data_IF_728537806367
#
_entry.id   IF_728537806367
#
_cell.length_a   1.000
_cell.length_b   1.000
_cell.length_c   1.000
_cell.angle_alpha   90.00
_cell.angle_beta   90.00
_cell.angle_gamma   90.00
#
_symmetry.space_group_name_H-M   'P 1'
#
loop_
_entity.id
_entity.type
_entity.pdbx_description
1 polymer ?
#
# COMPACT_ATOMS: atom_id res chain seq x y z
N UNK A 1 24.86 -7.69 -18.69
CA UNK A 1 23.21 -8.31 -18.64
C UNK A 1 22.43 -6.76 -18.97
N UNK A 2 21.69 -6.45 -20.39
CA UNK A 2 21.08 -5.36 -20.57
C UNK A 2 19.97 -5.42 -19.26
N UNK A 3 19.92 -4.49 -18.58
CA UNK A 3 18.33 -4.53 -17.79
C UNK A 3 17.30 -4.26 -19.02
N UNK A 4 16.43 -4.90 -19.64
CA UNK A 4 15.16 -4.77 -20.39
C UNK A 4 14.67 -3.86 -19.04
N UNK A 5 13.93 -2.90 -19.21
CA UNK A 5 13.41 -1.82 -18.55
C UNK A 5 11.58 -2.96 -18.63
N UNK A 6 10.94 -3.34 -17.31
CA UNK A 6 9.90 -3.73 -17.41
C UNK A 6 8.71 -3.11 -18.30
N UNK A 7 7.76 -3.12 -19.06
CA UNK A 7 6.60 -2.85 -19.87
C UNK A 7 5.82 -1.83 -19.23
N UNK A 8 5.61 -0.77 -19.52
CA UNK A 8 4.68 0.22 -18.73
C UNK A 8 3.41 0.39 -19.36
N UNK A 9 1.96 0.24 -18.78
CA UNK A 9 0.68 0.29 -19.59
C UNK A 9 0.28 1.52 -18.97
N UNK A 10 0.31 2.18 -19.93
CA UNK A 10 -0.93 3.57 -19.75
C UNK A 10 -2.61 3.08 -18.98
N UNK A 11 -2.46 3.64 -18.03
CA UNK A 11 -4.40 3.32 -17.73
C UNK A 11 -4.69 4.82 -16.85
N UNK A 12 -6.53 4.81 -17.45
CA UNK A 12 -7.00 6.43 -17.06
C UNK A 12 -6.90 7.11 -15.75
N UNK A 13 -6.84 5.71 -14.75
CA UNK A 13 -7.69 5.73 -13.59
C UNK A 13 -7.04 4.23 -13.02
N UNK A 14 -6.96 4.48 -11.43
CA UNK A 14 -6.83 3.43 -10.14
C UNK A 14 -7.42 3.93 -8.99
N UNK A 15 -7.62 2.69 -8.52
CA UNK A 15 -8.37 2.76 -7.36
C UNK A 15 -7.04 2.11 -6.72
N UNK A 16 -6.85 2.16 -5.18
CA UNK A 16 -5.83 1.14 -4.91
C UNK A 16 -6.78 1.31 -3.56
N UNK A 17 -6.62 0.01 -2.35
CA UNK A 17 -7.12 0.16 -1.13
C UNK A 17 -5.71 -0.54 -0.34
N UNK A 18 -5.18 0.12 0.70
CA UNK A 18 -4.31 -0.69 1.45
C UNK A 18 -5.54 -0.91 2.69
N UNK A 19 -4.60 -1.69 3.28
CA UNK A 19 -5.76 -2.83 4.16
C UNK A 19 -4.66 -3.22 5.30
N UNK A 20 -4.88 -3.39 6.63
CA UNK A 20 -4.11 -4.25 7.66
C UNK A 20 -4.85 -3.49 9.20
N UNK A 21 -4.07 -4.16 9.78
CA UNK A 21 -4.13 -3.71 11.58
C UNK A 21 -4.14 -2.10 11.86
N UNK A 22 -4.53 -1.78 12.53
CA UNK A 22 -4.66 0.06 13.26
C UNK A 22 -3.04 0.14 13.61
N UNK A 23 -2.41 -0.41 13.34
CA UNK A 23 -0.97 -0.40 14.14
C UNK A 23 -0.04 -0.92 12.39
N UNK A 24 -0.56 -1.26 11.65
CA UNK A 24 0.34 -1.30 10.43
C UNK A 24 0.63 -0.73 9.67
N UNK A 25 0.19 0.75 9.86
CA UNK A 25 0.54 2.44 9.27
C UNK A 25 0.04 2.44 7.67
N UNK A 26 -1.24 1.82 7.72
CA UNK A 26 -2.26 1.84 6.48
C UNK A 26 -2.62 3.01 6.42
N UNK A 27 -2.50 4.64 7.24
CA UNK A 27 -3.20 5.55 6.83
C UNK A 27 -2.02 6.34 6.89
N UNK A 28 -0.73 6.37 6.75
CA UNK A 28 0.20 6.77 6.99
C UNK A 28 1.04 6.32 5.69
N UNK A 29 0.65 5.16 5.06
CA UNK A 29 1.30 4.63 3.69
C UNK A 29 0.11 5.30 2.86
N UNK A 30 -0.74 5.36 3.36
CA UNK A 30 -2.37 6.28 2.01
C UNK A 30 -2.11 7.60 1.64
N UNK A 31 -1.89 8.20 3.29
CA UNK A 31 -1.77 9.58 3.16
C UNK A 31 -0.22 10.20 1.94
N UNK A 32 0.82 9.16 2.44
CA UNK A 32 1.87 9.70 1.50
C UNK A 32 2.24 9.34 -0.09
N UNK A 33 1.40 8.08 -0.52
CA UNK A 33 0.89 7.67 -1.70
C UNK A 33 0.15 8.87 -2.36
N UNK A 34 -0.86 9.38 -1.72
CA UNK A 34 -1.56 10.45 -1.55
C UNK A 34 -1.03 11.54 -2.35
N UNK A 35 -0.04 12.49 -1.13
CA UNK A 35 0.45 13.16 -1.65
C UNK A 35 1.60 12.98 -3.16
N UNK A 36 2.36 12.40 -3.17
CA UNK A 36 3.25 11.85 -4.07
C UNK A 36 2.47 11.72 -5.46
N UNK A 37 0.85 11.25 -5.52
CA UNK A 37 0.07 11.03 -6.57
C UNK A 37 -0.22 12.47 -6.98
N UNK A 38 -0.81 13.37 -5.96
CA UNK A 38 -1.22 14.81 -6.27
C UNK A 38 0.04 15.64 -6.98
N UNK A 39 0.84 15.77 -6.47
CA UNK A 39 2.39 16.55 -6.81
C UNK A 39 2.22 16.31 -8.47
N UNK A 40 2.31 15.23 -8.75
CA UNK A 40 2.44 14.85 -10.13
C UNK A 40 1.45 15.13 -10.98
N UNK A 41 -0.19 15.67 -10.31
CA UNK A 41 -0.88 16.39 -11.19
C UNK A 41 -2.16 15.66 -11.40
N UNK A 42 -2.24 14.38 -10.67
CA UNK A 42 -3.22 13.47 -11.09
C UNK A 42 -4.47 14.36 -10.24
N UNK A 43 -6.17 14.06 -10.56
CA UNK A 43 -7.15 14.36 -9.65
C UNK A 43 -7.41 13.12 -8.99
N UNK A 44 -7.33 13.75 -7.63
CA UNK A 44 -8.02 12.22 -6.43
C UNK A 44 -8.58 12.91 -5.63
N UNK A 45 -9.24 11.47 -5.06
CA UNK A 45 -10.00 11.36 -4.05
C UNK A 45 -9.93 10.30 -3.25
N UNK A 46 -10.18 10.58 -1.93
CA UNK A 46 -9.53 9.30 -0.76
C UNK A 46 -10.74 9.36 0.34
N UNK A 47 -10.38 8.12 0.96
CA UNK A 47 -11.84 7.34 1.63
C UNK A 47 -10.75 6.26 2.57
N UNK A 48 -10.49 7.48 3.79
CA UNK A 48 -10.05 6.45 4.86
C UNK A 48 -10.57 5.72 6.13
N UNK A 49 -10.63 4.08 5.99
CA UNK A 49 -11.31 3.68 7.15
C UNK A 49 -11.03 2.94 8.54
N UNK A 50 -11.52 3.77 9.87
CA UNK A 50 -11.03 3.58 10.69
C UNK A 50 -11.58 2.11 11.30
N UNK A 51 -10.79 1.46 11.97
CA UNK A 51 -11.70 -0.19 13.22
C UNK A 51 -12.97 0.27 13.64
N UNK A 52 -13.34 -0.90 13.14
CA UNK A 52 -14.88 -0.19 13.69
C UNK A 52 -15.11 -0.91 15.36
N UNK A 53 -14.08 -0.98 16.16
CA UNK A 53 -13.42 -1.43 17.33
C UNK A 53 -12.56 -0.83 18.13
N UNK A 54 -12.68 0.01 18.42
CA UNK A 54 -11.07 0.81 19.72
C UNK A 54 -10.72 0.23 19.91
N UNK A 55 -9.05 -0.50 19.71
CA UNK A 55 -8.43 -1.56 20.31
C UNK A 55 -8.77 -2.71 20.40
N UNK A 56 -9.05 -3.06 19.12
CA UNK A 56 -9.31 -4.28 18.98
C UNK A 56 -8.32 -5.07 18.66
N UNK A 57 -8.52 -6.60 19.15
CA UNK A 57 -7.33 -7.16 18.92
C UNK A 57 -6.42 -7.41 17.05
N UNK A 58 -5.19 -7.12 17.43
CA UNK A 58 -4.46 -7.41 15.96
C UNK A 58 -4.61 -8.72 15.62
N UNK A 59 -5.01 -8.80 13.79
CA UNK A 59 -5.20 -9.82 13.19
C UNK A 59 -6.68 -10.05 13.55
N UNK A 60 -7.33 -9.29 13.95
CA UNK A 60 -8.92 -9.56 13.81
C UNK A 60 -9.92 -8.52 13.15
N UNK A 61 -10.79 -9.10 12.48
CA UNK A 61 -12.28 -8.25 11.18
C UNK A 61 -11.85 -7.10 12.33
N UNK A 62 -12.75 -6.92 13.18
CA UNK A 62 -13.03 -5.67 14.15
C UNK A 62 -11.83 -4.38 13.78
N UNK A 63 -10.62 -5.10 14.00
CA UNK A 63 -9.40 -3.83 13.96
C UNK A 63 -9.03 -4.00 12.65
N UNK A 64 -9.15 -4.09 11.46
CA UNK A 64 -8.91 -3.70 9.93
C UNK A 64 -8.84 -2.13 10.15
N UNK A 65 -8.24 -1.63 9.43
CA UNK A 65 -8.41 -0.11 9.39
C UNK A 65 -7.57 -0.11 7.42
N UNK A 66 -8.25 0.30 6.61
CA UNK A 66 -7.92 0.71 5.54
C UNK A 66 -8.16 2.41 5.16
N UNK A 67 -7.60 2.22 3.89
CA UNK A 67 -7.11 3.59 3.26
C UNK A 67 -7.40 3.27 2.04
N UNK A 68 -8.34 4.00 1.07
CA UNK A 68 -8.52 3.75 -0.56
C UNK A 68 -8.18 6.06 -0.97
N UNK A 69 -7.27 5.29 -2.18
CA UNK A 69 -7.13 6.42 -2.79
C UNK A 69 -7.88 5.70 -4.36
N UNK A 70 -8.28 6.56 -4.51
CA UNK A 70 -8.90 6.74 -6.15
C UNK A 70 -7.89 8.16 -6.72
N UNK A 71 -7.48 7.73 -8.00
CA UNK A 71 -6.88 8.86 -8.62
C UNK A 71 -6.49 8.69 -10.27
N UNK A 72 -6.50 9.75 -11.03
CA UNK A 72 -7.22 9.56 -12.31
C UNK A 72 -6.76 10.86 -13.27
N UNK A 73 -6.19 10.70 -14.66
CA UNK A 73 -5.85 11.57 -15.26
C UNK A 73 -7.26 12.52 -16.15
N UNK A 74 -8.47 12.21 -15.20
CA UNK A 74 -8.88 13.37 -15.25
C UNK A 74 -10.53 13.59 -14.23
N UNK A 75 -10.75 14.19 -13.71
CA UNK A 75 -11.69 14.56 -13.26
C UNK A 75 -12.55 13.43 -12.19
N UNK A 76 -12.22 13.31 -10.52
CA UNK A 76 -12.46 12.26 -9.92
C UNK A 76 -13.74 12.79 -8.83
N UNK A 77 -14.81 12.44 -8.50
CA UNK A 77 -15.91 12.67 -8.05
C UNK A 77 -15.93 12.06 -6.94
N UNK A 78 -15.94 10.51 -6.50
CA UNK A 78 -15.45 9.87 -5.54
C UNK A 78 -14.28 9.02 -5.16
N UNK A 79 -14.04 8.20 -4.11
CA UNK A 79 -13.09 7.31 -4.34
C UNK A 79 -13.71 6.08 -4.81
N UNK A 80 -14.30 5.82 -5.30
CA UNK A 80 -14.73 4.61 -6.05
C UNK A 80 -15.35 3.11 -5.14
N UNK A 81 -15.98 1.97 -5.86
CA UNK A 81 -16.47 1.32 -5.04
C UNK A 81 -15.91 -0.11 -5.08
N UNK A 82 -15.02 -0.64 -6.42
CA UNK A 82 -14.38 -1.45 -6.57
C UNK A 82 -12.53 -1.17 -6.94
N UNK A 83 -11.97 -1.37 -5.83
CA UNK A 83 -10.47 -1.27 -5.66
C UNK A 83 -10.26 -2.35 -7.31
N UNK A 84 -9.14 -1.36 -8.31
CA UNK A 84 -8.24 -1.81 -8.90
C UNK A 84 -7.14 -2.76 -8.13
N UNK A 85 -6.63 -2.29 -6.62
CA UNK A 85 -5.65 -3.24 -6.15
C UNK A 85 -5.86 -2.98 -5.24
N UNK A 86 -5.49 -4.52 -4.12
CA UNK A 86 -6.00 -4.40 -2.53
C UNK A 86 -4.45 -4.95 -2.24
N UNK A 87 -3.73 -3.83 -1.29
CA UNK A 87 -2.73 -4.09 -0.39
C UNK A 87 -3.39 -4.47 0.61
N UNK A 88 -3.03 -6.29 1.47
CA UNK A 88 -3.54 -6.59 2.30
C UNK A 88 -2.07 -7.39 3.31
N UNK A 89 -2.31 -6.58 4.42
CA UNK A 89 -1.00 -6.73 5.17
C UNK A 89 -1.44 -8.25 6.37
N UNK A 90 -2.20 -8.82 6.20
CA UNK A 90 -2.51 -9.85 6.93
C UNK A 90 -3.69 -10.35 6.16
N UNK A 91 -4.39 -11.92 7.06
CA UNK A 91 -5.32 -12.24 6.16
C UNK A 91 -6.66 -11.41 6.90
N UNK A 92 -6.74 -10.99 8.11
CA UNK A 92 -7.78 -10.19 8.42
C UNK A 92 -8.45 -9.37 7.18
N UNK A 93 -7.10 -8.73 7.03
CA UNK A 93 -7.10 -7.50 5.71
C UNK A 93 -7.83 -8.11 4.84
N UNK A 94 -7.31 -9.16 4.08
CA UNK A 94 -7.88 -9.80 2.97
C UNK A 94 -9.58 -10.60 2.99
N UNK A 95 -9.63 -10.54 4.44
CA UNK A 95 -10.92 -11.59 4.67
C UNK A 95 -12.17 -10.30 4.76
N UNK A 96 -11.79 -9.16 4.83
CA UNK A 96 -12.64 -8.14 5.68
C UNK A 96 -12.84 -6.90 4.19
N UNK A 97 -12.14 -7.07 3.10
CA UNK A 97 -12.22 -6.19 1.86
C UNK A 97 -12.35 -7.35 0.46
N UNK A 98 -11.85 -8.34 0.68
CA UNK A 98 -11.82 -9.01 -0.78
C UNK A 98 -13.40 -9.10 -1.13
N UNK A 99 -14.68 -9.29 -0.38
CA UNK A 99 -15.85 -8.55 -1.55
C UNK A 99 -15.82 -7.77 -2.04
N UNK A 100 -15.30 -6.84 -1.96
CA UNK A 100 -15.97 -5.06 -2.35
C UNK A 100 -14.14 -5.14 -4.00
N UNK A 101 -13.43 -6.60 -4.39
CA UNK A 101 -12.79 -6.23 -4.74
C UNK A 101 -12.89 -7.31 -6.31
N UNK A 102 -12.96 -6.38 -7.37
CA UNK A 102 -13.67 -6.88 -8.48
C UNK A 102 -12.61 -8.21 -9.22
N UNK A 103 -12.93 -9.08 -10.18
CA UNK A 103 -12.58 -10.44 -10.55
C UNK A 103 -11.44 -9.67 -11.58
N UNK A 104 -9.99 -10.44 -11.75
CA UNK A 104 -9.03 -9.68 -12.08
C UNK A 104 -8.44 -8.77 -11.72
N UNK A 105 -9.07 -8.00 -10.73
CA UNK A 105 -8.10 -7.01 -9.83
C UNK A 105 -6.66 -7.98 -9.48
N UNK A 106 -5.73 -6.97 -8.82
CA UNK A 106 -4.25 -7.22 -8.39
C UNK A 106 -4.36 -7.27 -6.77
N UNK A 107 -4.22 -8.47 -6.10
CA UNK A 107 -4.28 -8.68 -4.99
C UNK A 107 -2.57 -8.61 -4.70
N UNK A 108 -1.94 -7.64 -3.53
CA UNK A 108 -0.94 -8.20 -2.59
C UNK A 108 -0.74 -8.33 -1.69
N UNK A 109 -0.56 -9.38 -0.73
CA UNK A 109 -0.64 -9.92 0.43
C UNK A 109 0.75 -10.23 1.15
N UNK A 110 0.89 -9.46 2.17
CA UNK A 110 2.28 -10.14 3.33
C UNK A 110 2.03 -11.29 3.28
N UNK A 111 2.49 -12.43 2.73
CA UNK A 111 2.46 -13.90 2.73
C UNK A 111 3.06 -14.70 4.15
N UNK A 112 4.44 -13.83 4.78
CA UNK A 112 4.75 -14.17 5.99
C UNK A 112 3.65 -14.14 7.32
N UNK A 113 2.53 -13.18 7.06
CA UNK A 113 1.56 -12.99 8.26
C UNK A 113 0.30 -14.02 7.96
N UNK A 114 0.37 -15.25 6.89
CA UNK A 114 -1.03 -15.73 6.58
C UNK A 114 -0.24 -17.54 7.15
N UNK A 115 0.16 -17.20 8.38
CA UNK A 115 0.16 -18.71 9.19
C UNK A 115 -1.07 -18.93 9.73
N UNK A 116 -1.13 -20.39 10.18
CA UNK A 116 -2.11 -20.98 10.65
C UNK A 116 -2.99 -20.55 11.96
N UNK A 117 -2.02 -19.81 13.14
CA UNK A 117 -2.92 -18.87 13.71
C UNK A 117 -3.36 -17.74 13.49
N UNK A 118 -2.82 -17.25 12.50
CA UNK A 118 -3.91 -15.49 11.83
C UNK A 118 -4.72 -16.04 10.85
N UNK A 119 -4.44 -17.49 10.46
CA UNK A 119 -6.03 -17.29 9.14
C UNK A 119 -7.17 -18.47 10.45
N UNK A 120 -6.56 -19.22 11.17
CA UNK A 120 -7.73 -19.46 12.51
C UNK A 120 -8.14 -18.51 13.16
N UNK A 121 -7.76 -16.75 13.66
CA UNK A 121 -8.17 -16.28 13.70
C UNK A 121 -9.52 -15.59 13.23
N UNK A 122 -9.39 -15.70 12.19
CA UNK A 122 -10.56 -15.15 11.15
C UNK A 122 -11.38 -16.08 10.73
N UNK A 123 -11.45 -17.30 11.31
CA UNK A 123 -12.11 -18.02 10.36
C UNK A 123 -12.00 -18.47 9.15
N UNK A 124 -10.82 -18.83 8.63
CA UNK A 124 -10.15 -19.56 7.86
C UNK A 124 -10.02 -20.80 8.16
N UNK A 125 -10.67 -22.08 7.19
CA UNK A 125 -10.37 -23.36 7.69
C UNK A 125 -8.87 -23.88 6.93
N UNK A 126 -9.10 -23.09 5.76
CA UNK A 126 -7.71 -23.33 4.52
C UNK A 126 -6.40 -22.23 4.15
N UNK A 127 -5.83 -21.90 4.10
CA UNK A 127 -5.06 -20.88 3.37
C UNK A 127 -5.95 -20.15 1.74
N UNK A 128 -6.25 -19.28 1.94
CA UNK A 128 -6.84 -18.37 0.37
C UNK A 128 -5.20 -18.86 -0.48
N UNK A 129 -4.30 -18.49 0.36
CA UNK A 129 -3.17 -18.38 -1.20
C UNK A 129 -2.91 -19.66 -1.87
N UNK A 130 -3.61 -21.08 -1.38
CA UNK A 130 -3.20 -22.40 -1.54
C UNK A 130 -4.33 -23.08 -1.78
N UNK A 131 -5.68 -22.34 -1.45
CA UNK A 131 -6.37 -23.48 -2.08
C UNK A 131 -7.36 -23.34 -3.36
N UNK A 132 -6.86 -21.78 -4.13
CA UNK A 132 -7.36 -22.12 -5.33
C UNK A 132 -8.95 -20.60 -4.91
N UNK A 133 -9.31 -20.67 -4.03
CA UNK A 133 -10.14 -19.50 -3.92
C UNK A 133 -10.05 -18.22 -4.54
N UNK A 134 -8.81 -17.86 -4.55
CA UNK A 134 -8.20 -16.37 -5.15
C UNK A 134 -7.93 -16.70 -6.32
N UNK A 135 -8.38 -17.87 -7.19
CA UNK A 135 -8.04 -17.97 -8.80
C UNK A 135 -8.12 -17.13 -9.20
N UNK A 136 -9.24 -16.33 -9.20
CA UNK A 136 -10.07 -15.01 -10.15
C UNK A 136 -9.10 -13.61 -9.76
N UNK A 137 -8.11 -13.81 -9.07
CA UNK A 137 -7.79 -12.67 -8.77
C UNK A 137 -5.93 -12.79 -9.29
N UNK A 138 -5.33 -11.19 -9.75
CA UNK A 138 -3.70 -11.56 -9.54
C UNK A 138 -3.43 -11.24 -8.29
N UNK A 139 -2.78 -12.69 -7.77
CA UNK A 139 -2.49 -12.66 -6.32
C UNK A 139 -0.58 -12.40 -6.74
N UNK A 140 -0.42 -11.74 -5.67
CA UNK A 140 1.57 -11.45 -5.55
C UNK A 140 1.05 -11.28 -4.45
N UNK A 141 2.03 -13.01 -3.54
CA UNK A 141 2.17 -13.49 -2.09
C UNK A 141 3.41 -12.60 -2.04
N UNK A 142 3.75 -11.40 -1.85
CA UNK A 142 5.05 -11.00 -1.31
C UNK A 142 5.57 -11.19 0.19
N UNK A 143 6.66 -11.56 0.76
CA UNK A 143 7.38 -11.55 1.64
C UNK A 143 7.26 -9.69 2.27
N UNK A 144 6.88 -9.83 2.68
CA UNK A 144 6.90 -7.81 3.00
C UNK A 144 7.67 -7.80 4.50
N UNK A 145 7.20 -9.32 5.65
CA UNK A 145 7.55 -8.54 7.13
C UNK A 145 8.97 -9.18 6.69
N UNK A 146 9.36 -10.74 6.09
CA UNK A 146 10.77 -10.85 6.30
C UNK A 146 11.77 -10.33 5.54
N UNK A 147 11.43 -10.16 4.35
CA UNK A 147 12.60 -9.02 3.54
C UNK A 147 12.41 -7.95 4.15
N UNK A 148 11.89 -7.25 4.58
CA UNK A 148 12.01 -5.79 5.75
C UNK A 148 13.34 -6.04 6.84
N UNK A 149 12.76 -7.29 7.19
CA UNK A 149 13.36 -7.67 8.77
C UNK A 149 14.94 -7.87 8.16
N UNK A 150 15.15 -8.53 7.00
CA UNK A 150 16.12 -8.93 6.78
C UNK A 150 17.32 -7.52 5.83
N UNK A 151 16.52 -6.30 5.15
CA UNK A 151 17.04 -5.50 4.79
C UNK A 151 17.61 -4.67 6.04
N UNK A 152 16.67 -5.03 7.39
CA UNK A 152 17.46 -4.13 8.48
C UNK A 152 18.14 -4.55 9.16
N UNK A 153 18.53 -5.97 9.20
CA UNK A 153 19.62 -7.00 9.92
C UNK A 153 20.96 -6.13 10.42
N UNK A 154 21.23 -5.04 10.25
CA UNK A 154 22.28 -4.11 10.34
C UNK A 154 21.88 -3.00 11.28
N UNK A 155 20.96 -2.81 11.15
CA UNK A 155 20.67 -1.93 12.49
C UNK A 155 20.22 -2.07 13.63
N UNK A 156 20.62 -1.10 14.77
CA UNK A 156 20.36 -1.40 16.08
C UNK A 156 18.86 -1.91 16.70
N UNK A 157 17.88 -1.98 15.91
CA UNK A 157 16.84 -2.36 16.11
C UNK A 157 16.28 -3.35 16.82
N UNK A 158 15.26 -3.71 17.50
CA UNK A 158 14.54 -4.72 17.98
C UNK A 158 13.97 -5.35 16.23
N UNK A 159 13.19 -6.90 16.48
CA UNK A 159 12.69 -7.43 15.19
C UNK A 159 11.41 -6.60 15.49
N UNK A 160 10.79 -6.44 16.02
CA UNK A 160 9.27 -5.41 16.24
C UNK A 160 9.63 -4.20 15.55
N UNK A 161 10.34 -3.34 15.81
CA UNK A 161 10.60 -2.07 15.24
C UNK A 161 11.06 -1.93 13.39
N UNK A 162 11.84 -3.34 13.21
CA UNK A 162 11.83 -3.10 12.18
C UNK A 162 10.45 -3.87 11.33
N UNK A 163 9.96 -4.95 12.08
CA UNK A 163 8.51 -5.63 11.13
C UNK A 163 7.70 -3.99 10.88
N UNK A 164 8.03 -3.54 11.88
CA UNK A 164 7.00 -1.73 11.95
C UNK A 164 7.04 -0.75 10.49
N UNK A 165 8.43 -1.30 9.59
CA UNK A 165 8.65 -0.43 9.13
C UNK A 165 8.09 -1.65 7.61
N UNK A 166 7.73 -2.70 7.29
CA UNK A 166 6.98 -3.24 6.29
C UNK A 166 5.65 -2.24 5.15
N UNK A 167 5.22 -1.42 6.01
CA UNK A 167 4.62 -0.57 5.18
C UNK A 167 5.47 0.58 4.33
N UNK A 168 6.84 0.75 4.90
CA UNK A 168 7.59 1.49 3.80
C UNK A 168 7.61 0.60 2.49
N UNK A 169 7.94 -0.60 2.78
CA UNK A 169 8.43 -1.45 1.71
C UNK A 169 7.00 -1.48 0.68
N UNK A 170 6.07 -1.92 1.34
CA UNK A 170 4.99 -1.65 0.35
C UNK A 170 4.37 -0.46 -0.50
N UNK A 171 4.50 0.97 0.40
CA UNK A 171 4.73 1.89 0.07
C UNK A 171 5.58 1.88 -1.26
N UNK A 172 7.22 1.43 -0.99
CA UNK A 172 7.77 1.59 -1.95
C UNK A 172 7.52 0.74 -3.55
N UNK A 173 7.36 -0.34 -3.07
CA UNK A 173 6.70 -1.17 -4.32
C UNK A 173 5.39 -0.66 -5.03
N UNK A 174 5.08 0.00 -4.63
CA UNK A 174 3.24 0.68 -4.93
C UNK A 174 4.23 2.14 -5.70
N UNK A 175 5.48 2.60 -5.52
CA UNK A 175 5.78 3.94 -5.59
C UNK A 175 6.34 3.42 -7.67
N UNK A 176 7.36 2.24 -7.47
CA UNK A 176 7.79 1.92 -8.43
C UNK A 176 6.75 1.28 -9.53
N UNK A 177 5.43 0.29 -9.06
CA UNK A 177 4.31 0.06 -9.67
C UNK A 177 4.05 0.78 -10.85
N UNK A 178 3.59 2.85 -9.73
CA UNK A 178 3.00 3.51 -10.25
C UNK A 178 3.55 4.68 -10.76
N UNK A 179 5.33 4.92 -10.94
CA UNK A 179 6.03 5.51 -11.05
C UNK A 179 5.94 6.85 -10.27
N UNK A 180 6.09 6.82 -9.03
CA UNK A 180 5.76 7.56 -8.11
C UNK A 180 7.52 8.15 -7.93
N UNK A 181 7.99 9.59 -7.91
CA UNK A 181 9.08 9.97 -7.59
C UNK A 181 9.41 10.01 -6.01
N UNK A 182 10.69 9.02 -5.87
CA UNK A 182 10.91 8.65 -4.61
C UNK A 182 11.67 9.83 -3.74
N UNK A 183 12.26 10.50 -4.39
CA UNK A 183 12.72 12.23 -3.29
C UNK A 183 11.61 12.80 -2.30
N UNK A 184 10.30 12.69 -2.78
CA UNK A 184 9.45 13.46 -2.11
C UNK A 184 9.37 13.01 -0.64
N UNK A 185 8.68 11.34 -0.94
CA UNK A 185 8.73 10.40 -0.29
C UNK A 185 10.06 10.55 0.76
N UNK A 186 11.22 10.74 0.81
CA UNK A 186 12.46 10.37 1.28
C UNK A 186 12.36 11.95 2.06
N UNK A 187 12.29 12.91 1.32
CA UNK A 187 11.51 14.26 2.17
C UNK A 187 11.54 14.13 3.28
N UNK A 188 9.99 13.84 3.20
CA UNK A 188 8.72 13.88 4.22
C UNK A 188 9.32 13.15 5.07
N UNK A 189 9.94 11.83 4.95
CA UNK A 189 10.64 10.48 5.50
C UNK A 189 11.22 11.63 6.75
N UNK A 190 12.40 11.97 5.91
CA UNK A 190 13.51 13.15 6.47
C UNK A 190 13.09 14.03 7.84
N UNK A 191 12.08 14.71 7.09
CA UNK A 191 11.39 15.39 8.25
C UNK A 191 10.47 15.03 9.47
N UNK A 192 9.58 13.60 8.53
CA UNK A 192 9.01 13.18 9.79
C UNK A 192 9.95 12.67 10.74
N UNK A 193 11.00 12.15 10.88
CA UNK A 193 11.81 11.16 11.55
C UNK A 193 13.19 11.70 12.37
N UNK A 194 13.26 13.27 11.70
CA UNK A 194 14.29 13.75 12.21
C UNK A 194 15.10 13.53 13.72
N UNK A 195 14.25 13.51 14.58
CA UNK A 195 14.88 12.97 16.24
C UNK A 195 14.80 12.08 16.47
N UNK A 196 14.59 10.54 15.21
CA UNK A 196 14.46 9.64 15.41
C UNK A 196 15.63 8.57 14.28
N UNK A 197 17.26 9.29 14.42
CA UNK A 197 17.91 8.38 13.50
C UNK A 197 17.88 7.06 12.47
N UNK A 198 17.79 6.33 13.93
CA UNK A 198 17.91 4.43 13.45
C UNK A 198 15.97 4.16 12.56
N UNK A 199 15.12 4.82 13.46
CA UNK A 199 13.58 4.82 12.83
C UNK A 199 13.49 5.21 11.53
N UNK A 200 14.57 6.39 10.98
CA UNK A 200 14.63 7.17 9.73
C UNK A 200 15.14 6.02 9.01
N UNK A 201 16.51 5.55 9.05
CA UNK A 201 16.89 4.95 8.06
C UNK A 201 16.13 3.63 7.79
N UNK A 202 15.81 2.68 8.80
CA UNK A 202 14.74 1.87 8.91
C UNK A 202 13.89 1.89 7.49
N UNK A 203 13.03 3.19 7.57
CA UNK A 203 12.18 3.29 6.60
C UNK A 203 12.73 4.16 5.44
N UNK A 204 13.77 4.47 5.56
CA UNK A 204 14.12 4.74 3.66
C UNK A 204 14.74 3.34 3.59
N UNK A 205 15.59 2.63 3.90
CA UNK A 205 15.79 1.27 3.66
C UNK A 205 14.79 0.51 3.31
N UNK A 206 13.67 0.55 4.16
CA UNK A 206 12.08 -0.36 3.60
C UNK A 206 11.58 -0.20 2.36
N UNK A 207 11.78 1.65 2.07
CA UNK A 207 11.10 1.92 1.13
C UNK A 207 11.65 1.92 -0.19
N UNK A 208 13.00 1.74 -0.17
CA UNK A 208 14.04 1.28 -1.31
C UNK A 208 13.97 0.13 -1.75
N UNK A 209 14.12 -0.76 -0.36
CA UNK A 209 13.83 -1.92 -0.55
C UNK A 209 12.71 -2.80 -1.81
N UNK A 210 11.53 -2.15 -1.18
CA UNK A 210 10.50 -2.13 -1.81
C UNK A 210 10.26 -1.93 -3.42
N UNK A 211 10.78 -0.33 -3.54
CA UNK A 211 10.76 -0.54 -4.99
C UNK A 211 11.81 -1.03 -5.64
N UNK A 212 13.16 -1.68 -5.24
CA UNK A 212 13.98 -2.33 -5.60
C UNK A 212 13.07 -3.71 -6.05
N UNK A 213 12.47 -4.27 -5.45
CA UNK A 213 12.14 -5.41 -5.47
C UNK A 213 10.80 -5.62 -6.31
N UNK A 214 10.05 -4.42 -6.74
CA UNK A 214 9.06 -4.00 -8.02
C UNK A 214 10.03 -4.43 -9.09
N UNK A 215 11.25 -3.36 -9.36
CA UNK A 215 12.46 -3.33 -9.98
C UNK A 215 12.55 -4.87 -10.38
N UNK A 216 13.27 -5.57 -9.52
CA UNK A 216 13.71 -6.83 -9.88
C UNK A 216 13.68 -7.99 -9.62
N UNK A 217 11.86 -8.33 -9.22
CA UNK A 217 11.31 -9.02 -9.37
C UNK A 217 10.74 -9.45 -9.94
N UNK A 218 10.31 -11.18 -11.02
CA UNK A 218 9.66 -11.78 -12.03
C UNK A 218 8.13 -11.63 -11.70
N UNK A 219 7.89 -11.31 -9.95
CA UNK A 219 6.40 -11.74 -9.77
C UNK A 219 5.59 -10.31 -10.47
N UNK A 220 6.53 -9.20 -10.50
CA UNK A 220 5.49 -7.87 -11.24
C UNK A 220 6.56 -7.52 -12.63
N UNK A 221 5.64 -8.34 -13.34
CA UNK A 221 6.09 -8.17 -14.97
C UNK A 221 5.97 -7.28 -16.03
N UNK A 222 5.15 -5.69 -15.00
CA UNK A 222 4.24 -5.06 -15.82
C UNK A 222 4.13 -3.80 -14.89
N UNK A 223 5.05 -2.44 -14.87
CA UNK A 223 4.44 -0.87 -14.39
C UNK A 223 2.99 -0.46 -14.65
N UNK A 224 2.89 0.54 -14.50
CA UNK A 224 1.62 1.54 -15.23
C UNK A 224 1.93 3.15 -14.74
N UNK A 225 1.19 3.56 -15.83
CA UNK A 225 0.78 4.99 -15.59
C UNK A 225 -0.17 5.86 -15.66
N UNK A 226 -0.37 6.41 -15.09
CA UNK A 226 -1.87 7.85 -14.72
C UNK A 226 -1.22 8.52 -15.15
N UNK A 227 -1.43 9.38 -16.72
CA UNK A 227 -0.91 10.82 -16.92
C UNK A 227 -1.32 11.81 -15.65
N UNK A 228 -0.78 12.96 -15.70
CA UNK A 228 -1.69 13.92 -15.09
C UNK A 228 -3.19 14.68 -15.22
N UNK A 229 -4.29 15.02 -14.75
CA UNK A 229 -5.29 15.23 -14.87
C UNK A 229 -4.97 16.80 -15.57
N UNK A 230 -6.08 16.77 -16.87
CA UNK A 230 -6.34 18.36 -17.61
C UNK A 230 -6.91 19.34 -16.93
N UNK A 231 -6.24 19.74 -15.80
CA UNK A 231 -7.12 20.91 -15.16
C UNK A 231 -7.51 22.34 -15.27
N UNK A 232 -7.89 23.53 -15.45
CA UNK A 232 -7.96 24.65 -15.45
C UNK A 232 -6.84 25.22 -14.40
N UNK A 233 -6.29 25.74 -14.85
CA UNK A 233 -4.75 26.49 -13.80
C UNK A 233 -5.33 26.90 -12.88
N UNK A 234 -4.91 26.58 -11.85
CA UNK A 234 -5.14 27.40 -10.40
C UNK A 234 -4.28 26.87 -9.73
N UNK A 235 -4.54 26.71 -8.20
CA UNK A 235 -3.93 26.28 -7.19
C UNK A 235 -5.11 25.16 -6.68
N UNK A 236 -4.66 24.18 -6.16
CA UNK A 236 -5.25 23.07 -5.97
C UNK A 236 -4.77 22.75 -4.86
N UNK A 237 -5.72 21.81 -3.79
CA UNK A 237 -5.52 21.78 -2.41
C UNK A 237 -6.24 20.33 -2.35
N UNK A 238 -5.78 19.19 -1.70
CA UNK A 238 -6.63 18.18 -1.78
C UNK A 238 -7.01 18.10 0.18
N UNK A 239 -8.11 18.32 0.76
CA UNK A 239 -8.82 18.45 1.98
C UNK A 239 -10.25 17.54 1.82
N UNK A 240 -9.87 16.80 3.60
CA UNK A 240 -11.44 16.19 3.58
C UNK A 240 -12.28 17.26 4.14
N UNK A 241 -13.82 16.26 3.55
CA UNK A 241 -14.72 17.12 3.42
C UNK A 241 -15.74 18.29 4.46
N UNK A 242 -15.14 17.60 5.88
CA UNK A 242 -14.96 18.37 6.81
C UNK A 242 -14.63 19.72 7.06
N UNK A 243 -13.07 19.69 6.26
CA UNK A 243 -12.41 21.06 6.38
C UNK A 243 -12.72 21.71 5.20
N UNK A 244 -13.51 21.16 4.87
CA UNK A 244 -13.89 22.00 3.16
C UNK A 244 -15.03 22.77 3.61
N UNK A 245 -15.59 22.47 4.80
CA UNK A 245 -17.16 23.00 5.14
C UNK A 245 -17.04 23.56 6.45
N UNK A 246 -15.67 23.82 6.84
CA UNK A 246 -15.57 25.02 8.24
C UNK A 246 -14.82 26.11 7.70
#
# INVERSE_FOLDING_TARGET
MSHMSKPTIAVKSVIIRFAGDSGDGMQLTGDRFTMDTASLGNDISTLPNFPAEIRAPQGTLPGVSSFQLHFADHHVLTAGDAPDVLVAMNPAALKANIKDIPRGATIIVDKDEFTTRNLTKVGYDTNPLDDGTLSSYKIHPVALTSMTVAALAELPLSRKEAERAKNMFALGLLSWMYHRPTDATEAFLKAKFAKKPDILEANLIAYRTGWNYGETSEDFATSYEVAPAHMPPGVYRNIGGNIALA
#
